data_IF_270774454461
#
_entry.id   IF_270774454461
#
_cell.length_a   1.000
_cell.length_b   1.000
_cell.length_c   1.000
_cell.angle_alpha   90.00
_cell.angle_beta   90.00
_cell.angle_gamma   90.00
#
_symmetry.space_group_name_H-M   'P 1'
#
loop_
_entity.id
_entity.type
_entity.pdbx_description
1 polymer ?
#
# COMPACT_ATOMS: atom_id res chain seq x y z
N UNK A 1 46.65 -35.81 7.93
CA UNK A 1 47.40 -35.06 8.90
C UNK A 1 48.59 -33.62 9.11
N UNK A 2 48.20 -32.48 8.70
CA UNK A 2 47.15 -32.18 10.09
C UNK A 2 46.25 -30.62 8.49
N UNK A 3 44.87 -30.51 8.97
CA UNK A 3 44.02 -29.42 8.27
C UNK A 3 44.73 -28.32 8.90
N UNK A 4 45.18 -27.17 8.35
CA UNK A 4 45.20 -25.58 9.21
C UNK A 4 43.82 -25.48 9.04
N UNK A 5 43.33 -24.64 9.93
CA UNK A 5 42.07 -24.52 10.10
C UNK A 5 41.93 -23.08 9.85
N UNK A 6 40.78 -22.52 8.57
CA UNK A 6 40.60 -21.22 8.68
C UNK A 6 39.61 -20.99 9.66
N UNK A 7 40.11 -19.83 10.24
CA UNK A 7 40.07 -19.22 11.79
C UNK A 7 38.77 -18.67 11.21
N UNK A 8 37.56 -18.56 11.94
CA UNK A 8 36.37 -17.50 11.67
C UNK A 8 36.38 -16.43 12.28
N UNK A 9 36.38 -15.25 11.37
CA UNK A 9 36.52 -14.16 11.79
C UNK A 9 35.21 -13.76 12.98
N UNK A 10 35.52 -13.53 13.97
CA UNK A 10 34.43 -12.98 15.16
C UNK A 10 33.67 -11.72 14.59
N UNK A 11 32.57 -12.24 13.99
CA UNK A 11 31.42 -11.14 14.31
C UNK A 11 31.75 -10.02 14.99
N UNK A 12 32.26 -9.28 15.38
CA UNK A 12 31.94 -8.17 16.21
C UNK A 12 30.54 -7.51 16.25
N UNK A 13 29.73 -7.33 17.78
CA UNK A 13 28.52 -6.89 17.90
C UNK A 13 28.34 -5.89 17.12
N UNK A 14 27.29 -6.01 15.75
CA UNK A 14 27.34 -4.99 14.56
C UNK A 14 25.96 -4.46 15.78
N UNK A 15 26.22 -2.50 15.59
CA UNK A 15 25.51 -1.94 16.29
C UNK A 15 23.77 -2.22 15.85
N UNK A 16 22.84 -2.41 16.65
CA UNK A 16 21.10 -2.84 15.94
C UNK A 16 20.99 -1.65 15.06
N UNK A 17 20.20 -1.83 13.83
CA UNK A 17 20.15 -1.04 13.18
C UNK A 17 18.38 -0.79 12.86
N UNK A 18 17.70 0.84 12.09
CA UNK A 18 16.88 1.04 11.92
C UNK A 18 15.93 0.09 10.78
N UNK A 19 14.60 -0.43 11.38
CA UNK A 19 13.89 -1.34 9.99
C UNK A 19 13.11 -0.36 9.31
N UNK A 20 13.48 0.23 8.01
CA UNK A 20 12.31 0.30 7.13
C UNK A 20 11.09 -0.82 6.66
N UNK A 21 10.00 -1.52 6.04
CA UNK A 21 9.30 -1.78 5.77
C UNK A 21 8.36 -1.39 4.72
N UNK A 22 8.45 -0.87 3.79
CA UNK A 22 7.49 -0.27 2.87
C UNK A 22 6.76 -1.24 2.04
N UNK A 23 5.30 -1.00 1.76
CA UNK A 23 3.98 -1.70 1.31
C UNK A 23 3.31 -1.03 -0.17
N UNK A 24 3.21 -2.14 -0.98
CA UNK A 24 2.20 -1.51 -1.90
C UNK A 24 1.26 -1.64 -1.00
N UNK A 25 -0.15 -0.64 -2.31
CA UNK A 25 -1.30 -0.62 -1.61
C UNK A 25 -2.38 -1.53 -2.13
N UNK A 26 -2.56 -1.59 -3.46
CA UNK A 26 -3.89 -2.41 -4.00
C UNK A 26 -2.96 -3.63 -5.21
N UNK A 27 -3.45 -4.34 -4.46
CA UNK A 27 -2.86 -6.10 -4.79
C UNK A 27 -2.06 -6.12 -3.48
N UNK A 28 -1.59 -5.98 -3.10
CA UNK A 28 -0.48 -6.27 -1.53
C UNK A 28 -1.42 -5.97 -0.41
N UNK A 29 -1.95 -4.97 -0.26
CA UNK A 29 -2.76 -4.69 1.12
C UNK A 29 -4.48 -4.95 1.02
N UNK A 30 -4.93 -4.95 0.27
CA UNK A 30 -6.32 -4.91 0.16
C UNK A 30 -6.44 -4.72 -1.69
N UNK A 31 -7.64 -5.77 -2.28
CA UNK A 31 -8.04 -5.57 -3.73
C UNK A 31 -9.52 -4.95 -4.16
N UNK A 32 -9.48 -4.89 -5.37
CA UNK A 32 -10.91 -4.23 -6.11
C UNK A 32 -11.91 -5.70 -4.93
N UNK A 33 -12.95 -5.21 -5.00
CA UNK A 33 -13.90 -6.30 -4.09
C UNK A 33 -14.71 -6.95 -5.29
N UNK A 34 -14.45 -8.26 -4.86
CA UNK A 34 -14.80 -9.60 -5.50
C UNK A 34 -14.15 -9.43 -6.64
N UNK A 35 -12.77 -9.01 -7.18
CA UNK A 35 -11.87 -8.95 -8.37
C UNK A 35 -13.02 -8.29 -9.74
N UNK A 36 -13.92 -7.67 -9.52
CA UNK A 36 -15.03 -7.45 -10.85
C UNK A 36 -15.24 -5.61 -10.81
N UNK A 37 -14.34 -5.28 -11.08
CA UNK A 37 -14.53 -3.77 -11.75
C UNK A 37 -15.49 -3.46 -12.55
N UNK A 38 -15.74 -4.03 -13.42
CA UNK A 38 -16.83 -3.71 -14.00
C UNK A 38 -18.53 -3.93 -13.69
N UNK A 39 -18.67 -4.56 -12.99
CA UNK A 39 -19.53 -4.82 -11.97
C UNK A 39 -20.12 -3.78 -10.92
N UNK A 40 -18.64 -3.54 -10.57
CA UNK A 40 -19.14 -2.51 -8.96
C UNK A 40 -19.24 -0.98 -10.27
N UNK A 41 -18.55 -0.63 -11.30
CA UNK A 41 -18.84 0.64 -12.11
C UNK A 41 -20.25 0.51 -12.93
N UNK A 42 -21.04 -0.22 -12.72
CA UNK A 42 -22.35 -0.76 -13.46
C UNK A 42 -23.56 -0.22 -12.41
N UNK A 43 -23.36 -1.32 -10.85
CA UNK A 43 -23.74 -0.64 -10.06
C UNK A 43 -24.09 0.60 -9.48
N UNK A 44 -23.07 1.20 -9.07
CA UNK A 44 -23.01 2.79 -9.20
C UNK A 44 -23.66 3.26 -10.40
N UNK A 45 -23.65 3.14 -11.94
CA UNK A 45 -24.29 3.56 -13.06
C UNK A 45 -25.70 3.35 -12.73
N UNK A 46 -26.62 1.82 -11.92
CA UNK A 46 -27.80 2.26 -11.98
C UNK A 46 -27.65 2.92 -10.98
N UNK A 47 -27.34 3.15 -9.99
CA UNK A 47 -27.75 3.86 -8.41
C UNK A 47 -28.16 5.53 -9.31
N UNK A 48 -27.25 5.98 -10.33
CA UNK A 48 -27.04 7.09 -11.21
C UNK A 48 -28.20 7.40 -12.33
N UNK A 49 -29.03 6.17 -12.35
CA UNK A 49 -30.10 6.06 -13.69
C UNK A 49 -29.46 5.49 -14.48
N UNK A 50 -28.41 5.01 -14.78
CA UNK A 50 -28.38 4.18 -15.94
C UNK A 50 -28.09 2.50 -16.06
N UNK A 51 -29.11 2.51 -16.18
CA UNK A 51 -29.97 1.09 -16.17
C UNK A 51 -29.56 0.34 -17.45
N UNK A 52 -29.19 -1.18 -17.29
CA UNK A 52 -29.10 -2.06 -18.57
C UNK A 52 -27.62 -2.30 -19.38
N UNK A 53 -26.94 -1.64 -18.64
CA UNK A 53 -25.20 -1.56 -19.03
C UNK A 53 -25.23 -3.09 -18.56
N UNK A 54 -24.02 -4.08 -19.70
CA UNK A 54 -23.69 -4.78 -19.46
C UNK A 54 -22.29 -4.50 -18.50
N UNK A 55 -22.04 -5.34 -18.06
CA UNK A 55 -20.65 -5.05 -16.74
C UNK A 55 -19.77 -5.33 -17.38
N UNK A 56 -19.67 -6.53 -18.31
CA UNK A 56 -18.17 -6.90 -19.43
C UNK A 56 -18.12 -5.75 -20.28
N UNK A 57 -19.31 -4.59 -20.92
CA UNK A 57 -18.79 -4.05 -21.64
C UNK A 57 -18.25 -2.49 -21.41
N UNK A 58 -18.45 -1.97 -19.78
CA UNK A 58 -18.01 -1.39 -18.68
C UNK A 58 -17.33 -1.40 -18.91
N UNK A 59 -16.68 -3.11 -18.29
CA UNK A 59 -15.04 -3.61 -17.99
C UNK A 59 -13.99 -3.10 -19.18
N UNK A 60 -14.60 -3.24 -20.32
CA UNK A 60 -13.71 -3.14 -21.46
C UNK A 60 -13.54 -1.73 -21.87
N UNK A 61 -14.63 -1.09 -21.93
CA UNK A 61 -14.95 0.51 -22.17
C UNK A 61 -13.89 1.23 -21.10
N UNK A 62 -14.03 0.73 -20.06
CA UNK A 62 -12.99 1.30 -18.83
C UNK A 62 -11.44 0.95 -19.10
N UNK A 63 -11.31 -0.27 -19.43
CA UNK A 63 -9.98 -0.48 -19.64
C UNK A 63 -9.06 0.45 -21.10
N UNK A 64 -10.05 0.92 -21.85
CA UNK A 64 -9.97 1.64 -22.73
C UNK A 64 -9.53 3.03 -22.91
N UNK A 65 -10.65 3.93 -22.10
CA UNK A 65 -10.28 5.48 -21.13
C UNK A 65 -9.28 5.17 -20.32
N UNK A 66 -9.44 4.19 -19.65
CA UNK A 66 -7.93 4.29 -18.25
C UNK A 66 -6.51 4.18 -19.03
N UNK A 67 -6.47 3.20 -20.37
CA UNK A 67 -5.61 3.22 -20.84
C UNK A 67 -5.11 4.42 -21.89
N UNK A 68 -5.92 5.44 -22.30
CA UNK A 68 -6.06 6.51 -22.91
C UNK A 68 -5.39 7.38 -21.88
N UNK A 69 -6.29 7.51 -21.02
CA UNK A 69 -5.91 8.80 -20.49
C UNK A 69 -4.51 8.71 -19.84
N UNK A 70 -4.18 6.93 -18.90
CA UNK A 70 -2.70 7.15 -18.63
C UNK A 70 -1.36 7.45 -19.51
N UNK A 71 -1.87 7.28 -20.95
CA UNK A 71 -0.93 7.57 -21.96
C UNK A 71 -0.91 8.73 -22.47
N UNK A 72 -2.53 9.95 -22.47
CA UNK A 72 -1.81 11.02 -22.77
C UNK A 72 -1.47 12.08 -21.12
N UNK A 73 -2.21 11.57 -20.23
CA UNK A 73 -2.02 12.61 -19.61
C UNK A 73 -1.48 11.57 -17.97
N UNK A 74 -0.61 10.84 -17.69
CA UNK A 74 0.66 10.14 -17.59
C UNK A 74 0.39 10.55 -15.43
N UNK A 75 0.27 9.62 -14.32
CA UNK A 75 -0.04 9.87 -13.21
C UNK A 75 -0.80 11.01 -12.87
N UNK A 76 -1.96 10.24 -12.99
CA UNK A 76 -3.26 11.05 -12.80
C UNK A 76 -3.39 12.81 -13.35
N UNK A 77 -2.35 13.06 -14.37
CA UNK A 77 -2.32 13.94 -14.87
C UNK A 77 -1.66 15.10 -14.02
N UNK A 78 -0.40 14.35 -13.15
CA UNK A 78 0.20 15.69 -12.61
C UNK A 78 0.91 16.41 -13.21
N UNK A 79 1.79 16.34 -14.36
CA UNK A 79 2.36 17.61 -15.40
C UNK A 79 1.37 18.11 -16.55
N UNK A 80 -0.12 17.57 -16.29
CA UNK A 80 -0.90 18.33 -17.57
C UNK A 80 -1.52 19.62 -16.80
N UNK A 81 -1.38 20.78 -17.45
CA UNK A 81 -2.00 21.78 -17.10
C UNK A 81 -3.45 21.53 -17.18
N UNK A 82 -4.07 21.99 -15.77
CA UNK A 82 -5.50 21.97 -15.42
C UNK A 82 -5.92 20.75 -15.37
N UNK A 83 -5.00 19.67 -16.01
CA UNK A 83 -5.28 18.30 -14.87
C UNK A 83 -5.12 18.01 -13.38
N UNK A 84 -6.04 17.49 -12.43
CA UNK A 84 -5.77 16.71 -11.50
C UNK A 84 -6.36 15.43 -11.33
N UNK A 85 -6.16 14.80 -10.29
CA UNK A 85 -6.79 13.42 -10.47
C UNK A 85 -8.17 13.02 -9.86
N UNK A 86 -8.60 14.58 -9.37
CA UNK A 86 -10.26 14.47 -9.43
C UNK A 86 -10.50 14.89 -11.23
N UNK A 87 -10.13 15.19 -11.77
CA UNK A 87 -10.55 15.61 -13.26
C UNK A 87 -10.39 14.21 -13.84
N UNK A 88 -9.15 13.88 -14.02
CA UNK A 88 -8.22 12.96 -14.66
C UNK A 88 -9.61 11.58 -14.46
N UNK A 89 -9.92 11.25 -12.97
CA UNK A 89 -10.87 9.91 -12.90
C UNK A 89 -12.55 10.39 -13.25
N UNK A 90 -12.81 11.77 -13.97
CA UNK A 90 -13.87 12.02 -13.87
C UNK A 90 -13.67 12.00 -15.18
N UNK A 91 -13.01 12.38 -16.19
CA UNK A 91 -12.92 11.82 -17.70
C UNK A 91 -12.70 10.37 -18.38
N UNK A 92 -11.80 9.62 -17.08
CA UNK A 92 -12.26 8.21 -17.17
C UNK A 92 -13.58 7.72 -17.46
N UNK A 93 -14.72 8.42 -15.99
CA UNK A 93 -15.78 7.82 -16.05
C UNK A 93 -16.69 8.37 -17.55
N UNK A 94 -16.21 9.70 -18.20
CA UNK A 94 -17.41 9.84 -18.98
C UNK A 94 -16.26 8.91 -20.32
N UNK A 95 -15.50 8.95 -20.43
CA UNK A 95 -15.06 7.72 -21.44
C UNK A 95 -15.52 6.64 -21.37
N UNK A 96 -15.32 6.17 -20.39
CA UNK A 96 -16.33 5.12 -20.32
C UNK A 96 -17.64 4.72 -20.17
N UNK A 97 -18.73 5.45 -20.20
CA UNK A 97 -19.91 5.50 -19.81
C UNK A 97 -20.44 6.13 -21.42
N UNK A 98 -19.92 7.12 -21.60
CA UNK A 98 -20.45 8.30 -23.43
C UNK A 98 -20.59 6.63 -24.59
N UNK A 99 -19.97 6.00 -24.71
CA UNK A 99 -19.82 4.91 -25.88
C UNK A 99 -21.26 4.26 -25.42
N UNK A 100 -21.66 3.91 -24.64
CA UNK A 100 -22.49 2.74 -24.02
C UNK A 100 -23.77 3.32 -23.72
N UNK A 101 -23.98 4.72 -23.97
CA UNK A 101 -25.14 5.34 -24.05
C UNK A 101 -25.93 5.14 -25.73
N UNK A 102 -27.23 5.05 -25.43
CA UNK A 102 -27.76 5.27 -27.07
C UNK A 102 -27.93 6.40 -27.72
N UNK A 103 -27.34 6.26 -28.81
CA UNK A 103 -27.72 7.38 -29.70
C UNK A 103 -29.20 8.33 -29.76
N UNK A 104 -30.17 6.94 -29.81
CA UNK A 104 -31.50 7.38 -30.21
C UNK A 104 -32.22 7.90 -28.55
N UNK A 105 -31.32 7.63 -27.90
CA UNK A 105 -32.82 7.87 -26.37
C UNK A 105 -32.50 9.00 -26.16
N UNK A 106 -33.35 9.80 -24.94
CA UNK A 106 -33.55 10.70 -24.16
C UNK A 106 -32.48 10.95 -22.49
N UNK A 107 -31.80 9.37 -22.95
CA UNK A 107 -30.91 8.72 -21.44
C UNK A 107 -29.82 10.35 -21.69
N UNK A 108 -29.80 10.88 -20.83
CA UNK A 108 -28.76 11.95 -20.51
C UNK A 108 -28.08 11.27 -19.68
N UNK A 109 -26.53 11.88 -20.30
CA UNK A 109 -25.38 11.36 -19.63
C UNK A 109 -25.47 11.72 -17.61
N UNK A 110 -25.27 11.15 -16.90
CA UNK A 110 -25.35 11.83 -15.19
C UNK A 110 -24.62 12.35 -14.98
N UNK A 111 -24.77 13.35 -14.38
CA UNK A 111 -23.94 14.47 -14.04
C UNK A 111 -22.98 14.37 -12.54
N UNK A 112 -24.22 13.10 -11.70
CA UNK A 112 -23.69 12.64 -10.79
C UNK A 112 -22.71 11.88 -10.70
N UNK A 113 -22.19 10.88 -11.62
CA UNK A 113 -21.64 9.56 -11.77
C UNK A 113 -20.27 9.47 -11.63
N UNK A 114 -19.57 10.47 -11.76
CA UNK A 114 -18.36 10.81 -11.17
C UNK A 114 -18.16 11.11 -10.14
N UNK A 115 -19.12 11.40 -9.55
CA UNK A 115 -19.25 11.53 -8.28
C UNK A 115 -19.16 10.39 -7.14
N UNK A 116 -20.24 10.01 -7.51
CA UNK A 116 -20.97 8.49 -7.14
C UNK A 116 -19.75 7.70 -7.03
N UNK A 117 -19.37 7.51 -8.27
CA UNK A 117 -17.66 6.65 -8.71
C UNK A 117 -16.22 7.15 -7.80
N UNK A 118 -16.18 8.01 -8.02
CA UNK A 118 -15.14 8.66 -6.91
C UNK A 118 -15.20 8.78 -5.64
N UNK A 119 -16.32 8.53 -4.93
CA UNK A 119 -16.93 8.17 -3.28
C UNK A 119 -17.00 6.29 -3.31
N UNK A 120 -17.06 5.98 -4.19
CA UNK A 120 -17.27 4.86 -3.53
C UNK A 120 -15.74 3.75 -3.97
N UNK A 121 -14.91 4.37 -4.81
CA UNK A 121 -13.56 4.19 -4.66
C UNK A 121 -13.16 4.83 -3.54
N UNK A 122 -13.22 5.70 -3.04
CA UNK A 122 -12.78 6.60 -1.79
C UNK A 122 -12.68 6.09 -0.75
N UNK A 123 -13.64 4.44 -0.62
CA UNK A 123 -13.88 3.63 0.81
C UNK A 123 -13.73 2.55 0.52
N UNK A 124 -13.45 1.53 1.39
CA UNK A 124 -14.15 0.11 1.29
C UNK A 124 -15.39 -0.40 1.12
N UNK A 125 -15.93 0.22 -0.06
CA UNK A 125 -17.13 0.11 -0.82
C UNK A 125 -16.47 -0.81 -1.79
N UNK A 126 -15.58 0.06 -2.22
CA UNK A 126 -14.60 -0.33 -3.51
C UNK A 126 -13.72 -1.70 -3.76
N UNK A 127 -13.41 -1.80 -2.52
CA UNK A 127 -11.94 -2.86 -1.67
C UNK A 127 -12.41 -3.91 -0.97
N UNK A 128 -11.64 -4.96 -1.37
CA UNK A 128 -11.69 -5.70 0.47
C UNK A 128 -10.31 -5.56 0.88
N UNK A 129 -9.86 -6.23 1.84
CA UNK A 129 -8.67 -5.91 2.44
C UNK A 129 -7.72 -7.03 2.84
N UNK A 130 -7.46 -8.39 2.02
CA UNK A 130 -6.32 -9.08 2.49
C UNK A 130 -6.00 -10.19 4.22
N UNK A 131 -6.65 -10.81 4.23
CA UNK A 131 -6.63 -11.70 5.41
C UNK A 131 -5.35 -11.54 6.38
N UNK A 132 -4.11 -11.40 5.49
CA UNK A 132 -3.28 -11.13 6.05
C UNK A 132 -2.26 -10.02 6.90
N UNK A 133 -3.15 -9.05 6.21
CA UNK A 133 -2.66 -7.68 6.28
C UNK A 133 -2.95 -6.88 7.79
N UNK A 134 -3.87 -7.19 8.12
CA UNK A 134 -4.28 -6.56 9.61
C UNK A 134 -3.92 -7.50 10.62
N UNK A 135 -3.35 -8.59 10.18
CA UNK A 135 -2.54 -9.96 11.21
C UNK A 135 -1.23 -9.34 10.91
N UNK A 136 -0.97 -8.77 10.33
CA UNK A 136 0.79 -8.42 10.36
C UNK A 136 0.96 -7.25 10.47
N UNK A 137 -0.06 -6.22 11.00
CA UNK A 137 0.29 -4.92 11.04
C UNK A 137 0.26 -5.08 12.79
N UNK A 138 -0.46 -6.25 13.30
CA UNK A 138 -0.01 -5.79 14.68
C UNK A 138 0.73 -6.79 14.88
N UNK A 139 1.82 -7.89 14.21
CA UNK A 139 2.69 -8.40 14.47
C UNK A 139 3.49 -7.41 14.58
N UNK A 140 4.06 -6.42 13.69
CA UNK A 140 4.77 -5.05 13.44
C UNK A 140 4.73 -4.30 14.84
N UNK A 141 3.67 -4.22 15.70
CA UNK A 141 2.87 -3.55 16.38
C UNK A 141 3.82 -3.86 17.98
N UNK A 142 3.47 -5.27 17.77
CA UNK A 142 4.22 -5.98 18.62
C UNK A 142 5.98 -6.11 19.12
N UNK A 143 6.33 -6.07 17.58
CA UNK A 143 7.88 -5.92 16.92
C UNK A 143 8.84 -4.52 17.46
N UNK A 144 7.70 -3.82 17.36
CA UNK A 144 7.83 -1.98 17.65
C UNK A 144 8.45 -1.92 18.98
N UNK A 145 7.44 -2.45 19.95
CA UNK A 145 7.99 -2.56 21.33
C UNK A 145 9.03 -3.33 21.75
N UNK A 146 9.28 -4.45 21.26
CA UNK A 146 11.06 -5.05 21.01
C UNK A 146 11.87 -4.29 20.30
N UNK A 147 12.22 -3.45 19.35
CA UNK A 147 12.79 -2.41 18.72
C UNK A 147 12.74 -1.30 19.82
N UNK A 148 11.66 -1.09 20.85
CA UNK A 148 11.87 -0.12 21.82
C UNK A 148 13.07 -0.31 23.16
N UNK A 149 12.97 -1.52 23.69
CA UNK A 149 13.69 -1.86 24.62
C UNK A 149 14.79 -2.02 23.89
N UNK A 150 15.42 -2.41 23.08
CA UNK A 150 16.49 -2.74 22.06
C UNK A 150 17.55 -1.20 21.85
N UNK A 151 16.47 -0.40 21.57
CA UNK A 151 17.00 1.35 21.70
C UNK A 151 17.35 2.03 22.86
N UNK A 152 16.85 0.89 24.27
CA UNK A 152 17.04 1.88 25.22
C UNK A 152 18.13 0.65 26.05
N UNK A 153 18.12 -0.33 25.57
CA UNK A 153 19.68 -1.58 25.80
C UNK A 153 19.21 -2.59 27.00
N UNK A 154 17.66 -2.69 26.83
CA UNK A 154 17.29 -3.82 27.51
C UNK A 154 16.81 -5.17 26.64
N UNK A 155 16.94 -5.10 25.44
CA UNK A 155 16.88 -6.19 25.13
C UNK A 155 18.26 -6.35 23.41
N UNK A 156 18.64 -7.43 23.11
CA UNK A 156 19.79 -8.01 22.29
C UNK A 156 19.21 -8.26 21.00
N UNK A 157 18.24 -7.25 20.33
CA UNK A 157 17.91 -7.79 19.00
C UNK A 157 18.43 -6.68 18.24
N UNK A 158 18.36 -7.23 16.11
CA UNK A 158 18.66 -6.60 15.49
C UNK A 158 17.96 -5.18 14.74
N UNK A 159 17.16 -5.03 15.40
CA UNK A 159 16.65 -3.63 15.43
C UNK A 159 16.16 -3.02 16.36
N UNK A 160 16.30 -1.10 16.69
CA UNK A 160 16.49 -0.49 17.26
C UNK A 160 14.73 0.32 16.77
N UNK A 161 14.59 0.36 15.85
CA UNK A 161 13.68 1.00 14.92
C UNK A 161 12.92 0.30 13.95
N UNK A 162 11.25 0.28 14.39
CA UNK A 162 10.71 -0.32 12.88
C UNK A 162 9.97 0.82 12.38
N UNK A 163 9.85 1.03 11.27
CA UNK A 163 9.40 2.25 10.58
C UNK A 163 8.36 1.47 9.29
N UNK A 164 7.22 1.97 9.36
CA UNK A 164 6.26 1.08 8.24
C UNK A 164 6.29 2.42 7.22
N UNK A 165 6.28 1.70 5.64
CA UNK A 165 5.76 2.86 4.99
C UNK A 165 4.69 2.30 3.85
N UNK A 166 3.76 2.82 3.12
CA UNK A 166 3.27 2.85 1.83
C UNK A 166 4.29 3.39 0.61
N UNK A 167 4.09 2.96 -0.47
CA UNK A 167 3.74 3.55 -1.77
C UNK A 167 3.31 2.41 -2.91
N UNK A 168 2.55 4.26 -2.81
CA UNK A 168 1.81 3.26 -4.43
C UNK A 168 1.63 4.20 -5.34
N UNK A 169 1.40 3.56 -6.66
CA UNK A 169 1.24 3.88 -7.86
C UNK A 169 0.07 4.21 -8.09
N UNK A 170 -0.56 5.71 -6.88
CA UNK A 170 -1.95 5.82 -6.91
C UNK A 170 -2.36 7.21 -6.58
N UNK A 171 -3.61 7.60 -7.05
CA UNK A 171 -3.68 9.08 -6.69
C UNK A 171 -4.10 9.05 -4.93
N UNK A 172 -4.37 10.50 -4.23
CA UNK A 172 -4.26 10.50 -3.19
C UNK A 172 -5.37 10.53 -2.29
N UNK A 173 -6.48 9.23 -2.77
CA UNK A 173 -7.74 8.99 -1.79
C UNK A 173 -7.48 7.43 -1.36
N UNK A 174 -5.87 6.49 -1.55
CA UNK A 174 -5.76 5.64 -1.03
C UNK A 174 -5.32 5.91 0.62
N UNK A 175 -5.06 6.88 1.15
CA UNK A 175 -5.52 7.40 2.71
C UNK A 175 -6.72 7.04 3.18
N UNK A 176 -7.66 7.45 2.08
CA UNK A 176 -9.06 7.49 2.77
C UNK A 176 -9.73 5.81 2.60
N UNK A 177 -9.21 5.34 1.73
CA UNK A 177 -9.46 3.94 1.54
C UNK A 177 -8.59 2.99 2.82
N UNK A 178 -7.48 3.01 3.05
CA UNK A 178 -7.07 2.56 4.23
C UNK A 178 -7.52 2.96 5.37
N UNK A 179 -8.19 3.98 5.40
CA UNK A 179 -8.76 4.43 7.19
C UNK A 179 -10.00 4.06 6.76
N UNK A 180 -10.67 3.63 6.29
CA UNK A 180 -12.01 3.08 5.74
C UNK A 180 -12.39 1.68 6.68
N UNK A 181 -10.87 0.99 5.94
CA UNK A 181 -10.54 -0.34 6.08
C UNK A 181 -10.15 -0.75 8.11
N UNK A 182 -10.01 0.75 8.85
CA UNK A 182 -9.14 0.84 9.96
C UNK A 182 -7.93 0.86 9.62
N UNK A 183 -7.23 1.19 8.64
CA UNK A 183 -5.29 1.27 8.46
C UNK A 183 -5.38 3.15 8.87
N UNK A 184 -4.87 3.03 9.98
CA UNK A 184 -4.66 4.67 10.04
C UNK A 184 -2.75 4.82 9.49
N UNK A 185 -3.20 5.80 9.01
CA UNK A 185 -1.70 6.50 8.46
C UNK A 185 -1.12 8.11 9.15
N UNK A 186 -0.11 8.03 9.21
CA UNK A 186 0.26 9.02 10.60
C UNK A 186 0.56 10.19 9.16
N UNK A 187 1.81 9.99 8.41
CA UNK A 187 2.13 11.20 7.86
C UNK A 187 1.69 10.86 6.40
N UNK A 188 1.57 11.89 5.02
CA UNK A 188 1.80 11.98 3.90
C UNK A 188 2.85 12.50 3.45
N UNK A 189 3.74 12.21 2.49
CA UNK A 189 4.71 12.78 1.58
C UNK A 189 4.37 13.62 1.12
N UNK A 190 4.54 15.04 0.89
CA UNK A 190 3.68 15.91 0.00
C UNK A 190 4.27 16.44 -1.12
N UNK A 191 5.66 15.88 -1.38
CA UNK A 191 7.06 16.01 -1.64
C UNK A 191 8.07 14.98 -1.92
N UNK A 192 8.86 15.09 -3.07
CA UNK A 192 10.28 14.20 -3.01
C UNK A 192 11.30 14.56 -2.26
N UNK A 193 10.93 15.45 -1.06
CA UNK A 193 11.93 15.72 0.06
C UNK A 193 11.06 15.17 1.09
N UNK A 194 10.51 14.12 0.82
CA UNK A 194 9.75 13.98 2.15
C UNK A 194 9.10 14.38 2.96
N UNK A 195 8.72 15.63 2.84
CA UNK A 195 8.27 16.32 3.62
C UNK A 195 6.92 15.79 3.99
N UNK A 196 6.57 15.72 5.71
CA UNK A 196 5.66 15.03 6.25
C UNK A 196 4.36 15.86 6.42
N UNK A 197 3.42 15.66 5.97
CA UNK A 197 2.24 16.11 6.31
C UNK A 197 1.57 15.45 7.31
N UNK A 198 0.92 16.10 8.46
CA UNK A 198 0.44 14.98 9.38
C UNK A 198 -0.61 14.75 8.92
N UNK A 199 -1.31 13.54 8.77
CA UNK A 199 -3.15 13.54 8.98
C UNK A 199 -3.42 13.95 9.41
N UNK A 200 -4.70 14.92 9.83
CA UNK A 200 -5.56 15.04 11.39
C UNK A 200 -6.47 13.17 11.66
N UNK A 201 -6.07 12.52 12.37
CA UNK A 201 -6.49 11.37 12.80
C UNK A 201 -7.76 11.60 13.13
N UNK A 202 -8.88 12.16 13.02
CA UNK A 202 -10.28 12.45 13.29
C UNK A 202 -10.93 11.32 13.36
N UNK A 203 -11.37 10.49 14.92
CA UNK A 203 -11.66 9.18 15.09
C UNK A 203 -12.51 8.92 14.64
N UNK A 204 -12.35 8.68 12.91
CA UNK A 204 -12.86 8.02 11.86
C UNK A 204 -14.79 7.20 12.10
N UNK A 205 -14.53 6.11 13.18
CA UNK A 205 -14.45 4.75 13.51
C UNK A 205 -15.82 5.79 14.57
N UNK A 206 -14.75 6.19 15.86
CA UNK A 206 -15.79 7.08 16.79
C UNK A 206 -16.66 8.10 16.28
N UNK A 207 -16.45 8.69 15.31
CA UNK A 207 -17.52 10.52 14.26
C UNK A 207 -18.51 8.92 13.46
N UNK A 208 -18.41 7.84 13.22
CA UNK A 208 -19.39 6.63 12.60
C UNK A 208 -20.18 6.00 13.31
N UNK A 209 -19.26 5.67 14.63
CA UNK A 209 -20.81 5.52 15.92
C UNK A 209 -21.15 6.74 16.21
N UNK A 210 -20.61 7.60 16.71
CA UNK A 210 -21.44 9.25 17.15
C UNK A 210 -22.84 9.22 15.72
N UNK A 211 -22.40 9.14 14.53
CA UNK A 211 -23.38 9.03 13.73
C UNK A 211 -24.84 7.87 13.90
N UNK A 212 -24.10 6.32 14.03
CA UNK A 212 -24.98 5.31 13.71
C UNK A 212 -25.87 5.77 15.56
N UNK A 213 -25.24 6.17 16.59
CA UNK A 213 -25.99 6.09 17.50
C UNK A 213 -26.67 7.39 17.48
N UNK A 214 -26.86 8.62 16.54
CA UNK A 214 -27.51 10.14 16.45
C UNK A 214 -28.58 9.39 15.69
N UNK A 215 -28.38 8.12 14.80
CA UNK A 215 -29.27 7.67 13.64
C UNK A 215 -30.54 6.95 14.73
N UNK A 216 -30.01 6.10 15.49
CA UNK A 216 -30.72 4.55 16.54
C UNK A 216 -31.32 5.62 17.15
N UNK A 217 -30.76 6.77 18.53
CA UNK A 217 -31.30 7.32 18.54
C UNK A 217 -32.79 8.10 17.97
N UNK A 218 -32.68 8.92 17.15
CA UNK A 218 -33.49 9.77 15.87
C UNK A 218 -34.72 8.39 16.25
N UNK A 219 -34.50 6.79 15.82
CA UNK A 219 -35.35 5.60 15.15
C UNK A 219 -35.97 5.18 16.63
N UNK A 220 -35.54 5.83 17.47
CA UNK A 220 -36.59 5.34 18.91
C UNK A 220 -36.01 4.07 19.29
N UNK A 221 -34.23 3.33 18.90
CA UNK A 221 -34.50 1.71 18.76
C UNK A 221 -33.26 1.98 19.68
N UNK A 222 -32.64 3.19 20.55
CA UNK A 222 -31.37 3.13 21.03
C UNK A 222 -31.39 3.38 22.79
N UNK A 223 -31.34 2.01 23.56
CA UNK A 223 -31.08 2.37 25.10
C UNK A 223 -30.25 2.79 25.43
N UNK A 224 -29.93 3.16 26.70
CA UNK A 224 -28.35 3.60 27.14
C UNK A 224 -27.50 2.92 27.53
N UNK A 225 -28.25 1.47 27.81
CA UNK A 225 -26.87 0.32 27.89
C UNK A 225 -26.75 0.05 26.25
N UNK A 226 -27.65 -0.23 25.14
CA UNK A 226 -26.83 -0.44 24.10
C UNK A 226 -25.92 0.17 23.34
N UNK A 227 -26.34 1.82 23.77
CA UNK A 227 -25.15 3.18 23.15
C UNK A 227 -23.95 2.53 23.82
N UNK A 228 -23.84 2.30 25.04
CA UNK A 228 -22.41 2.23 25.93
C UNK A 228 -21.98 0.94 25.51
N UNK A 229 -22.50 -0.17 24.91
CA UNK A 229 -21.31 -1.32 24.03
C UNK A 229 -21.46 -0.83 23.19
N UNK A 230 -22.19 -0.16 22.29
CA UNK A 230 -21.43 0.06 20.62
C UNK A 230 -20.76 1.06 20.71
N UNK A 231 -20.40 1.91 21.66
CA UNK A 231 -19.40 3.03 22.40
C UNK A 231 -18.30 2.08 22.51
N UNK A 232 -18.32 0.79 23.29
CA UNK A 232 -17.02 -0.12 23.76
C UNK A 232 -16.84 -0.43 22.83
N UNK A 233 -17.64 -1.45 21.84
CA UNK A 233 -17.15 -2.24 20.85
C UNK A 233 -16.25 -1.34 19.62
N UNK A 234 -16.80 -0.16 19.61
CA UNK A 234 -16.00 0.64 18.68
C UNK A 234 -14.82 1.40 19.29
N UNK A 235 -14.78 1.45 20.21
CA UNK A 235 -13.49 1.94 21.44
C UNK A 235 -12.54 0.89 21.61
N UNK A 236 -13.28 -0.12 21.80
CA UNK A 236 -12.00 -1.62 21.36
C UNK A 236 -12.06 -2.05 20.16
N UNK A 237 -12.29 -1.64 19.13
CA UNK A 237 -12.21 -1.52 17.64
C UNK A 237 -11.42 -0.46 17.56
N UNK A 238 -10.80 0.53 17.85
CA UNK A 238 -10.56 1.19 17.84
C UNK A 238 -9.63 1.58 18.66
N UNK A 239 -9.14 0.56 19.74
CA UNK A 239 -7.99 -0.22 20.18
C UNK A 239 -7.80 -0.57 19.92
N UNK A 240 -7.99 -1.56 19.59
CA UNK A 240 -7.92 -2.91 18.46
C UNK A 240 -7.03 -2.47 16.99
N UNK A 241 -7.62 -1.32 15.97
CA UNK A 241 -7.69 -0.97 14.92
C UNK A 241 -6.91 0.33 14.80
N UNK A 242 -6.88 1.47 15.85
CA UNK A 242 -6.93 2.91 15.56
C UNK A 242 -6.40 3.51 17.07
N UNK A 243 -5.38 3.09 18.00
CA UNK A 243 -4.76 3.79 18.59
C UNK A 243 -3.25 3.99 18.47
N UNK A 244 -2.54 3.30 17.84
CA UNK A 244 -1.12 3.17 17.93
C UNK A 244 -1.18 3.74 16.35
N UNK A 245 -0.88 3.95 15.36
CA UNK A 245 -0.70 4.39 14.26
C UNK A 245 0.21 3.34 13.69
N UNK A 246 -0.11 2.04 13.03
CA UNK A 246 1.33 1.30 12.59
C UNK A 246 1.74 1.92 11.48
N UNK A 247 1.34 1.98 10.22
CA UNK A 247 1.57 2.84 9.32
C UNK A 247 2.07 4.23 9.36
N UNK A 248 3.64 4.68 9.27
CA UNK A 248 4.44 5.77 9.95
C UNK A 248 4.20 6.89 8.67
N UNK A 249 4.07 6.18 7.34
CA UNK A 249 3.75 7.61 6.22
C UNK A 249 3.32 7.23 5.19
N UNK A 250 2.64 7.75 4.11
CA UNK A 250 2.55 7.29 3.15
C UNK A 250 3.24 8.19 1.86
N UNK A 251 3.37 7.37 0.49
CA UNK A 251 4.17 8.02 -0.77
C UNK A 251 3.28 7.56 -1.78
N UNK A 252 2.33 8.32 -2.60
CA UNK A 252 1.96 8.43 -3.58
C UNK A 252 2.07 9.32 -4.55
N UNK A 253 2.57 8.36 -6.08
CA UNK A 253 2.98 9.10 -7.17
C UNK A 253 1.98 10.27 -7.79
N UNK A 254 1.00 10.09 -7.26
CA UNK A 254 0.38 11.78 -7.76
C UNK A 254 0.42 13.04 -6.53
N UNK A 255 1.22 12.44 -5.66
CA UNK A 255 1.68 13.56 -4.59
C UNK A 255 2.88 14.05 -4.89
N UNK A 256 3.83 13.08 -4.88
CA UNK A 256 5.36 13.43 -5.40
C UNK A 256 6.43 13.64 -6.82
N UNK A 257 5.13 13.29 -7.80
CA UNK A 257 5.57 13.49 -8.99
C UNK A 257 6.07 12.08 -9.69
N UNK A 258 6.57 10.93 -9.16
CA UNK A 258 6.98 10.03 -9.44
C UNK A 258 6.17 9.18 -9.26
N UNK A 259 6.66 7.60 -9.81
CA UNK A 259 6.04 6.62 -9.86
C UNK A 259 7.03 5.02 -9.91
N UNK A 260 6.25 4.11 -9.28
CA UNK A 260 7.29 3.04 -8.95
C UNK A 260 7.23 2.97 -10.74
N UNK A 261 8.55 1.95 -11.45
CA UNK A 261 9.59 1.94 -10.47
C UNK A 261 10.88 2.73 -10.58
N UNK A 262 10.33 3.93 -10.90
CA UNK A 262 11.23 5.21 -10.90
C UNK A 262 11.56 5.53 -9.15
N UNK A 263 12.98 5.60 -9.31
CA UNK A 263 13.86 5.83 -8.02
C UNK A 263 13.55 6.82 -6.97
N UNK A 264 12.99 7.82 -7.65
CA UNK A 264 12.68 9.21 -7.11
C UNK A 264 11.58 8.52 -5.94
N UNK A 265 10.44 7.55 -6.27
CA UNK A 265 9.71 7.48 -5.33
C UNK A 265 9.57 6.84 -4.25
N UNK A 266 10.76 5.82 -4.42
CA UNK A 266 11.56 5.36 -3.18
C UNK A 266 12.51 5.78 -2.42
N UNK A 267 13.05 6.84 -3.01
CA UNK A 267 14.26 7.53 -2.35
C UNK A 267 13.33 8.62 -1.32
N UNK A 268 12.09 9.08 -1.58
CA UNK A 268 11.26 10.10 -0.92
C UNK A 268 10.31 9.16 0.24
N UNK A 269 10.44 8.04 -0.27
CA UNK A 269 10.14 7.05 0.53
C UNK A 269 10.83 6.98 1.84
N UNK A 270 12.20 6.63 1.47
CA UNK A 270 13.29 7.22 2.55
C UNK A 270 13.17 7.93 3.23
N UNK A 271 13.76 9.15 2.57
CA UNK A 271 13.61 10.57 3.36
C UNK A 271 12.52 10.63 4.26
N UNK A 272 10.82 10.04 4.20
CA UNK A 272 9.85 10.23 4.89
C UNK A 272 10.26 9.46 6.14
N UNK A 273 10.49 8.11 5.55
CA UNK A 273 10.97 7.49 7.38
C UNK A 273 12.28 8.13 8.41
N UNK A 274 13.17 8.12 7.27
CA UNK A 274 14.10 9.59 8.32
C UNK A 274 13.20 10.39 8.81
N UNK A 275 12.44 11.51 8.01
CA UNK A 275 11.74 12.28 9.08
C UNK A 275 10.83 11.88 9.88
N UNK A 276 10.24 10.73 9.39
CA UNK A 276 9.42 9.86 11.25
C UNK A 276 10.44 9.66 12.20
N UNK A 277 11.46 9.34 12.19
CA UNK A 277 12.25 8.96 13.02
C UNK A 277 13.25 10.01 13.29
N UNK A 278 13.67 10.62 12.84
CA UNK A 278 13.83 12.04 13.27
C UNK A 278 12.98 13.36 14.50
N UNK A 279 11.46 13.01 13.46
CA UNK A 279 10.85 13.74 14.91
C UNK A 279 10.06 12.90 16.06
N UNK A 280 10.17 11.30 15.78
CA UNK A 280 9.85 10.53 17.06
C UNK A 280 11.04 10.73 18.11
N UNK A 281 12.46 10.13 17.44
CA UNK A 281 13.50 9.94 18.22
C UNK A 281 14.94 10.66 18.39
N UNK A 282 14.59 11.73 17.24
CA UNK A 282 16.07 12.64 17.01
C UNK A 282 16.93 11.95 15.95
N UNK A 283 17.58 13.29 15.67
CA UNK A 283 18.33 13.31 14.80
C UNK A 283 19.63 12.19 14.71
N UNK A 284 19.97 12.07 15.81
CA UNK A 284 20.98 10.98 15.82
C UNK A 284 20.61 9.46 15.79
N UNK A 285 19.31 9.05 16.24
CA UNK A 285 18.38 8.11 15.44
C UNK A 285 18.64 8.02 14.12
N UNK A 286 18.00 9.13 13.55
CA UNK A 286 17.58 8.75 11.92
C UNK A 286 18.82 8.92 11.18
N UNK A 287 20.09 8.82 11.64
CA UNK A 287 21.12 9.14 10.80
C UNK A 287 21.69 7.67 10.90
N UNK A 288 21.64 7.02 11.90
CA UNK A 288 22.04 5.42 11.99
C UNK A 288 21.73 4.48 10.94
N UNK A 289 22.54 3.35 10.44
CA UNK A 289 21.99 2.24 9.79
C UNK A 289 20.70 2.58 9.50
N UNK A 290 20.47 1.63 7.92
CA UNK A 290 19.44 1.23 7.95
C UNK A 290 18.82 0.28 7.24
N UNK A 291 18.36 -1.13 7.24
CA UNK A 291 17.95 -2.23 6.68
C UNK A 291 16.86 -1.91 5.67
N UNK A 292 16.05 -2.02 4.77
CA UNK A 292 15.06 -1.55 4.13
C UNK A 292 14.34 -3.02 3.19
N UNK A 293 13.32 -3.39 3.52
CA UNK A 293 12.84 -4.28 2.63
C UNK A 293 11.27 -3.47 1.99
N UNK A 294 11.16 -3.85 0.65
CA UNK A 294 9.62 -3.45 0.43
C UNK A 294 9.04 -4.24 -0.44
N UNK A 295 6.97 -4.91 0.02
CA UNK A 295 7.03 -5.58 -0.62
C UNK A 295 5.94 -5.67 -1.08
N UNK A 296 5.83 -5.71 -2.49
CA UNK A 296 4.58 -5.54 -3.65
C UNK A 296 4.77 -6.87 -4.61
N UNK A 297 2.98 -6.56 -5.57
CA UNK A 297 2.70 -8.20 -6.26
C UNK A 297 3.18 -8.14 -7.51
N UNK A 298 4.25 -6.73 -7.84
CA UNK A 298 4.87 -6.33 -9.17
C UNK A 298 6.04 -6.60 -9.33
N UNK A 299 6.36 -7.34 -9.85
CA UNK A 299 7.66 -7.54 -9.93
C UNK A 299 8.79 -6.45 -10.77
N UNK A 300 8.41 -5.75 -11.72
CA UNK A 300 8.96 -4.08 -12.06
C UNK A 300 8.72 -3.48 -11.61
N UNK A 301 7.95 -3.11 -10.84
CA UNK A 301 7.35 -1.68 -10.01
C UNK A 301 7.80 -1.93 -8.68
N UNK A 302 7.32 -2.98 -8.12
CA UNK A 302 8.29 -2.99 -6.84
C UNK A 302 9.18 -3.85 -6.17
N UNK A 303 9.71 -4.82 -7.07
CA UNK A 303 10.82 -6.05 -6.41
C UNK A 303 11.71 -5.12 -7.23
N UNK A 304 11.29 -5.27 -8.97
CA UNK A 304 12.90 -4.65 -9.36
C UNK A 304 13.23 -3.08 -9.01
N UNK A 305 11.98 -2.42 -9.06
CA UNK A 305 12.32 -0.69 -8.79
C UNK A 305 12.66 -0.76 -7.15
N UNK A 306 12.49 -1.17 -5.91
CA UNK A 306 13.20 -1.32 -4.60
C UNK A 306 14.48 -1.45 -4.65
N UNK A 307 14.74 -2.69 -5.56
CA UNK A 307 16.40 -3.06 -5.83
C UNK A 307 17.15 -2.05 -6.45
N UNK A 308 16.70 -1.27 -7.32
CA UNK A 308 17.24 -0.24 -7.96
C UNK A 308 17.15 0.92 -7.06
N UNK A 309 16.46 1.14 -6.37
CA UNK A 309 16.54 2.19 -5.07
C UNK A 309 17.48 1.96 -4.07
N UNK A 310 18.17 0.68 -4.00
CA UNK A 310 18.97 0.24 -3.01
C UNK A 310 18.24 -0.19 -1.56
N UNK A 311 17.06 -0.80 -1.73
CA UNK A 311 16.18 -1.57 -0.61
C UNK A 311 16.42 -3.26 -1.40
N UNK A 312 15.62 -3.93 -0.81
CA UNK A 312 15.38 -5.23 -1.13
C UNK A 312 13.94 -5.44 -1.43
N UNK A 313 13.93 -5.90 -2.50
CA UNK A 313 12.56 -6.77 -3.00
C UNK A 313 12.34 -7.81 -2.50
N UNK A 314 10.75 -7.54 -1.97
CA UNK A 314 9.69 -9.30 -2.03
C UNK A 314 8.65 -9.13 -2.57
N UNK A 315 8.46 -10.42 -3.52
CA UNK A 315 7.44 -10.55 -4.46
C UNK A 315 5.94 -10.93 -3.38
N UNK A 316 4.72 -10.14 -3.26
CA UNK A 316 3.58 -11.15 -2.66
C UNK A 316 3.23 -11.60 -4.34
N UNK A 317 3.26 -13.21 -3.85
CA UNK A 317 2.24 -13.62 -4.58
C UNK A 317 1.19 -14.54 -3.91
N UNK A 318 -0.17 -13.78 -3.96
CA UNK A 318 -1.14 -14.28 -3.02
C UNK A 318 -1.67 -15.67 -3.96
N UNK A 319 -1.14 -15.98 -5.36
CA UNK A 319 -2.50 -16.75 -5.70
C UNK A 319 -1.05 -17.94 -5.99
N UNK A 320 -0.08 -17.59 -5.63
CA UNK A 320 1.26 -19.13 -5.55
C UNK A 320 1.52 -19.52 -7.07
N UNK A 321 1.57 -18.67 -8.18
CA UNK A 321 1.58 -18.61 -9.55
C UNK A 321 3.18 -19.01 -9.91
N UNK A 322 4.16 -18.51 -9.10
CA UNK A 322 5.32 -19.03 -9.38
C UNK A 322 5.78 -20.08 -8.66
N UNK A 323 5.01 -20.75 -7.61
CA UNK A 323 5.20 -21.96 -6.88
C UNK A 323 6.14 -22.42 -5.83
N UNK A 324 7.27 -21.16 -6.18
CA UNK A 324 8.31 -21.30 -5.33
C UNK A 324 9.08 -20.17 -4.41
N UNK A 325 9.73 -20.34 -3.64
CA UNK A 325 9.74 -19.80 -2.91
C UNK A 325 10.42 -18.28 -2.96
N UNK A 326 11.61 -18.57 -3.75
CA UNK A 326 12.45 -17.03 -4.49
C UNK A 326 12.29 -17.56 -6.33
N UNK A 327 12.33 -15.80 -6.68
CA UNK A 327 12.34 -16.11 -8.08
C UNK A 327 13.51 -15.08 -8.88
N UNK A 328 13.75 -15.53 -9.72
CA UNK A 328 14.48 -14.06 -10.41
C UNK A 328 13.92 -13.03 -11.03
N UNK A 329 14.31 -11.94 -10.39
CA UNK A 329 13.18 -10.92 -11.40
C UNK A 329 14.41 -9.93 -12.17
N UNK A 330 14.18 -9.83 -13.01
CA UNK A 330 14.97 -9.11 -14.20
C UNK A 330 14.83 -7.80 -13.79
N UNK A 331 16.08 -6.74 -13.82
CA UNK A 331 16.69 -5.60 -13.41
C UNK A 331 16.28 -4.74 -14.79
N UNK A 332 17.11 -3.24 -14.59
CA UNK A 332 16.50 -2.77 -15.78
C UNK A 332 17.92 -2.77 -16.46
N UNK A 333 18.95 -3.08 -15.81
CA UNK A 333 19.98 -3.77 -16.91
C UNK A 333 20.14 -5.18 -17.32
N UNK A 334 20.50 -4.98 -19.10
CA UNK A 334 20.32 -6.30 -19.95
C UNK A 334 21.51 -7.60 -19.02
N UNK A 335 20.82 -8.35 -19.00
CA UNK A 335 21.48 -9.54 -18.24
C UNK A 335 21.63 -9.34 -16.69
N UNK A 336 20.82 -8.48 -16.22
CA UNK A 336 21.52 -8.53 -14.90
C UNK A 336 19.62 -8.53 -13.97
N UNK A 337 19.06 -9.44 -13.09
CA UNK A 337 18.56 -10.08 -11.97
C UNK A 337 18.56 -9.89 -10.49
N UNK A 338 17.37 -9.91 -10.10
CA UNK A 338 17.69 -9.69 -8.87
C UNK A 338 17.16 -11.02 -8.00
N UNK A 339 17.56 -12.09 -7.28
CA UNK A 339 16.94 -13.00 -5.76
C UNK A 339 15.52 -12.49 -5.38
N UNK A 340 14.77 -12.83 -5.71
CA UNK A 340 13.84 -12.17 -5.11
C UNK A 340 12.82 -12.87 -3.81
N UNK A 341 12.90 -12.91 -2.47
CA UNK A 341 11.95 -14.28 -2.14
C UNK A 341 10.02 -14.08 -2.38
N UNK A 342 9.38 -14.82 -2.43
CA UNK A 342 8.02 -15.29 -2.47
C UNK A 342 7.54 -15.55 -1.51
N UNK A 343 6.66 -14.45 -0.96
CA UNK A 343 5.39 -14.89 -0.28
C UNK A 343 4.24 -14.87 -0.81
N UNK A 344 3.08 -15.46 -0.04
CA UNK A 344 1.51 -15.84 -0.50
C UNK A 344 0.86 -15.21 0.65
N UNK A 345 1.32 -14.93 1.71
CA UNK A 345 0.86 -13.97 2.54
C UNK A 345 1.76 -13.45 3.50
N UNK A 346 1.07 -11.85 3.57
CA UNK A 346 1.91 -10.80 4.18
C UNK A 346 2.26 -11.31 6.05
N UNK A 347 1.41 -12.29 6.62
CA UNK A 347 2.18 -12.86 7.81
C UNK A 347 3.65 -13.42 7.64
N UNK A 348 3.74 -14.19 6.73
CA UNK A 348 5.66 -14.38 6.33
C UNK A 348 6.33 -13.73 6.51
N UNK A 349 6.37 -12.14 6.44
CA UNK A 349 7.09 -11.05 6.27
C UNK A 349 7.25 -11.10 8.31
N UNK A 350 6.10 -11.43 8.86
CA UNK A 350 6.55 -11.71 10.57
C UNK A 350 6.05 -12.58 11.53
N UNK A 351 6.73 -13.68 10.80
CA UNK A 351 6.38 -15.24 11.57
C UNK A 351 6.98 -14.95 12.85
N UNK A 352 6.16 -15.88 14.00
CA UNK A 352 6.68 -15.56 15.38
C UNK A 352 7.80 -16.42 15.62
N UNK A 353 8.11 -16.89 15.26
CA UNK A 353 9.19 -18.19 15.73
C UNK A 353 10.64 -17.43 15.43
N UNK A 354 11.11 -16.82 15.09
CA UNK A 354 12.09 -16.12 15.51
C UNK A 354 12.25 -14.27 15.10
N UNK A 355 11.01 -13.82 14.64
CA UNK A 355 10.68 -12.28 14.41
C UNK A 355 11.64 -11.84 13.07
N UNK A 356 10.48 -11.66 12.11
CA UNK A 356 11.21 -10.87 10.48
C UNK A 356 11.98 -11.73 9.92
N UNK A 357 12.03 -13.35 10.35
CA UNK A 357 13.30 -14.51 9.56
C UNK A 357 13.10 -14.13 8.05
N UNK A 358 12.26 -14.18 7.28
CA UNK A 358 12.09 -13.84 5.87
C UNK A 358 12.70 -12.65 5.65
N UNK A 359 12.67 -11.38 6.30
CA UNK A 359 13.59 -10.34 6.04
C UNK A 359 15.19 -10.58 6.20
N UNK A 360 15.41 -11.45 7.09
CA UNK A 360 16.52 -12.11 7.33
C UNK A 360 17.59 -12.83 5.97
N UNK A 361 16.48 -13.47 5.42
CA UNK A 361 16.62 -14.33 3.92
C UNK A 361 16.64 -13.66 2.63
N UNK A 362 15.85 -12.67 2.85
CA UNK A 362 15.97 -11.98 1.36
C UNK A 362 17.03 -10.78 1.24
N UNK A 363 17.80 -11.78 1.36
CA UNK A 363 19.13 -11.43 0.39
C UNK A 363 18.93 -10.65 -1.22
N UNK A 364 19.56 -9.35 -1.03
CA UNK A 364 19.44 -8.65 -2.17
C UNK A 364 20.66 -9.08 -2.84
N UNK A 365 20.62 -10.35 -3.34
CA UNK A 365 21.86 -11.19 -4.38
C UNK A 365 21.51 -10.22 -6.12
N UNK A 366 22.74 -9.56 -6.53
CA UNK A 366 22.60 -9.31 -8.20
C UNK A 366 23.03 -10.53 -8.62
N UNK A 367 21.95 -11.31 -9.27
CA UNK A 367 22.46 -12.44 -10.33
C UNK A 367 22.38 -12.20 -11.30
N UNK A 368 23.63 -12.77 -12.27
CA UNK A 368 23.89 -12.69 -13.86
C UNK A 368 22.97 -13.54 -14.27
N UNK A 369 22.40 -13.65 -15.42
CA UNK A 369 21.47 -14.42 -15.81
C UNK A 369 21.70 -14.21 -17.65
N UNK A 370 21.47 -15.97 -18.42
CA UNK A 370 21.86 -15.80 -19.60
C UNK A 370 20.45 -15.35 -20.54
N UNK A 371 20.64 -14.99 -21.54
CA UNK A 371 19.34 -14.69 -22.08
C UNK A 371 18.53 -15.58 -22.14
N UNK A 372 17.22 -15.33 -22.29
CA UNK A 372 16.03 -16.29 -22.94
C UNK A 372 16.59 -15.98 -24.44
N UNK A 373 16.83 -17.12 -24.98
CA UNK A 373 17.24 -16.98 -26.71
C UNK A 373 15.52 -17.02 -27.26
N UNK A 374 15.25 -15.83 -28.11
CA UNK A 374 14.41 -15.37 -28.83
C UNK A 374 14.27 -17.02 -29.83
N UNK A 375 13.54 -17.63 -29.26
CA UNK A 375 12.87 -19.04 -30.34
C UNK A 375 12.56 -18.02 -31.51
N UNK A 376 13.42 -17.46 -32.65
CA UNK A 376 12.62 -17.15 -33.75
C UNK A 376 12.00 -18.43 -34.58
N UNK A 377 10.95 -18.00 -34.34
CA UNK A 377 10.25 -18.75 -35.93
C UNK A 377 8.76 -18.22 -35.64
#
# INVERSE_FOLDING_TARGET
MKKEGEEGEEEGDKEPTNLLITLDALGTLYEIKNGDLGQQYTLVAEKCGLKGLDPGDVARSFKDAFKELSTSHPNYGYHTEGMNPRKWWEEVTKRTFKPLLPTSTITKYPTNLAEALWTHFSTDNGYSIFNGTIPFLWNIKDLKAVATKTREGEADWKYRTITIGVISNSDYRVAGVLSSMGIAVTHRAMSQDGELKKKKTKNSLRRQGNKLVKSLRRSGVLTSEAKSLIIEALDVKNEIIGGDQVVDFMVTSCEVGAAKPQKEIFETARKAARNSVMEKFGIEEARKGWDWYHVGDNKEEDVAGAYEAGGVGILFDRNKEIGETETIVEGSEEGVGYRAMVIGDLREVAEFTEGLSILYKAGGEKVSYPRRVQQSR
#
